data_IF_700500292648
#
_entry.id   IF_700500292648
#
_cell.length_a   1.000
_cell.length_b   1.000
_cell.length_c   1.000
_cell.angle_alpha   90.00
_cell.angle_beta   90.00
_cell.angle_gamma   90.00
#
_symmetry.space_group_name_H-M   'P 1'
#
loop_
_entity.id
_entity.type
_entity.pdbx_description
1 polymer ?
#
# COMPACT_ATOMS: atom_id res chain seq x y z
N UNK A 1 3.74 -23.15 -0.65
CA UNK A 1 3.67 -20.98 -0.55
C UNK A 1 2.95 -20.56 -0.88
N UNK A 2 2.32 -19.74 0.50
CA UNK A 2 1.08 -19.21 0.21
C UNK A 2 1.43 -18.18 -1.08
N UNK A 3 0.42 -17.73 -1.95
CA UNK A 3 0.60 -16.85 -2.68
C UNK A 3 0.67 -15.02 -1.74
N UNK A 4 2.37 -14.95 -2.55
CA UNK A 4 2.19 -12.83 -2.10
C UNK A 4 1.17 -12.36 -2.32
N UNK A 5 0.76 -12.42 -3.42
CA UNK A 5 0.37 -11.38 -4.35
C UNK A 5 -1.19 -10.81 -3.51
N UNK A 6 -1.19 -10.02 -2.98
CA UNK A 6 -2.03 -8.96 -1.92
C UNK A 6 -3.45 -8.88 -3.05
N UNK A 7 -3.17 -8.41 -4.37
CA UNK A 7 -4.29 -8.31 -5.22
C UNK A 7 -5.62 -9.61 -5.07
N UNK A 8 -5.07 -10.74 -5.04
CA UNK A 8 -5.71 -12.12 -5.02
C UNK A 8 -6.78 -12.05 -3.74
N UNK A 9 -6.23 -11.15 -2.70
CA UNK A 9 -7.04 -11.49 -1.57
C UNK A 9 -8.11 -10.35 -0.71
N UNK A 10 -7.58 -8.67 -1.51
CA UNK A 10 -8.18 -7.29 -1.50
C UNK A 10 -9.30 -7.36 -1.54
N UNK A 11 -10.33 -8.57 -2.56
CA UNK A 11 -11.52 -8.36 -3.08
C UNK A 11 -12.38 -8.98 -1.77
N UNK A 12 -11.70 -9.70 -1.04
CA UNK A 12 -11.96 -10.59 -0.06
C UNK A 12 -12.50 -9.41 1.44
N UNK A 13 -11.79 -8.19 1.32
CA UNK A 13 -11.55 -7.62 2.68
C UNK A 13 -13.13 -6.98 2.80
N UNK A 14 -13.38 -6.39 3.68
CA UNK A 14 -14.15 -5.41 4.09
C UNK A 14 -14.01 -3.96 3.62
N UNK A 15 -14.83 -3.45 3.97
CA UNK A 15 -14.15 -1.56 3.97
C UNK A 15 -13.29 -1.25 4.46
N UNK A 16 -13.24 -1.73 5.85
CA UNK A 16 -12.98 -1.26 6.81
C UNK A 16 -11.58 -2.06 7.15
N UNK A 17 -11.36 -3.20 6.25
CA UNK A 17 -10.38 -3.86 6.74
C UNK A 17 -9.48 -3.40 5.67
N UNK A 18 -9.93 -3.01 4.42
CA UNK A 18 -9.13 -2.21 3.09
C UNK A 18 -8.63 -0.97 3.75
N UNK A 19 -9.41 -0.45 4.79
CA UNK A 19 -8.77 1.04 5.63
C UNK A 19 -8.02 0.85 6.49
N UNK A 20 -8.23 0.01 7.16
CA UNK A 20 -6.98 -0.15 8.05
C UNK A 20 -5.84 -0.86 7.50
N UNK A 21 -5.67 -1.78 6.56
CA UNK A 21 -4.46 -1.91 5.72
C UNK A 21 -3.65 -1.00 5.03
N UNK A 22 -4.54 0.37 4.23
CA UNK A 22 -4.43 1.25 4.06
C UNK A 22 -3.27 2.47 4.54
N UNK A 23 -4.27 2.08 5.62
CA UNK A 23 -3.45 3.21 6.99
C UNK A 23 -2.24 2.93 7.71
N UNK A 24 -2.18 1.22 7.65
CA UNK A 24 -0.87 0.69 8.33
C UNK A 24 0.02 0.68 7.02
N UNK A 25 -0.25 0.28 5.66
CA UNK A 25 0.78 0.55 4.50
C UNK A 25 1.40 2.55 4.39
N UNK A 26 0.63 3.18 4.86
CA UNK A 26 1.20 4.64 4.53
C UNK A 26 1.83 4.62 5.85
N UNK A 27 1.00 4.68 6.93
CA UNK A 27 1.53 5.27 7.90
C UNK A 27 3.06 4.62 8.37
N UNK A 28 2.86 3.09 8.50
CA UNK A 28 3.90 2.33 9.00
C UNK A 28 5.03 1.41 8.11
N UNK A 29 4.85 1.37 7.15
CA UNK A 29 5.18 0.44 6.33
C UNK A 29 6.19 1.52 5.03
N UNK A 30 5.74 2.74 5.04
CA UNK A 30 6.04 3.68 4.00
C UNK A 30 7.55 4.29 4.73
N UNK A 31 7.61 4.24 5.95
CA UNK A 31 8.94 4.29 7.26
C UNK A 31 9.99 3.54 6.84
N UNK A 32 9.54 2.32 6.12
CA UNK A 32 10.49 1.55 5.99
C UNK A 32 11.38 2.14 4.72
N UNK A 33 10.59 3.14 3.90
CA UNK A 33 11.04 3.99 2.90
C UNK A 33 11.47 5.15 3.07
N UNK A 34 11.88 5.23 4.46
CA UNK A 34 12.36 6.57 5.36
C UNK A 34 11.32 8.00 4.78
N UNK A 35 10.00 7.39 4.58
CA UNK A 35 8.86 8.56 4.29
C UNK A 35 8.04 8.70 5.62
N UNK A 36 8.49 9.45 6.12
CA UNK A 36 7.62 10.50 7.27
C UNK A 36 6.18 11.00 7.13
N UNK A 37 5.24 10.53 7.32
CA UNK A 37 3.93 11.29 6.94
C UNK A 37 2.88 11.01 8.15
N UNK A 38 2.63 11.91 8.65
CA UNK A 38 1.32 12.98 9.50
C UNK A 38 0.23 13.25 8.74
N UNK A 39 -1.41 12.71 8.32
CA UNK A 39 -2.34 12.79 7.53
C UNK A 39 -2.79 14.22 8.57
N UNK A 40 -3.50 14.53 7.89
CA UNK A 40 -4.35 15.91 8.49
C UNK A 40 -5.92 14.90 8.87
N UNK A 41 -5.97 14.60 10.37
CA UNK A 41 -7.34 14.43 10.58
C UNK A 41 -8.04 14.99 10.51
N UNK A 42 -8.14 16.45 10.35
CA UNK A 42 -9.35 16.93 10.51
C UNK A 42 -9.92 16.84 9.15
N UNK A 43 -9.51 16.30 7.78
CA UNK A 43 -9.98 15.83 6.80
C UNK A 43 -10.67 14.48 6.44
N UNK A 44 -10.08 13.57 6.86
CA UNK A 44 -10.07 12.39 7.64
C UNK A 44 -11.51 11.79 8.29
N UNK A 45 -11.67 13.19 8.96
CA UNK A 45 -12.79 12.89 10.26
C UNK A 45 -14.21 12.94 9.80
N UNK A 46 -14.64 11.67 9.95
CA UNK A 46 -16.36 11.55 9.71
C UNK A 46 -16.17 10.76 7.96
N UNK A 47 -14.81 10.52 7.37
CA UNK A 47 -15.00 9.92 6.10
C UNK A 47 -16.00 8.67 6.01
N UNK A 48 -16.58 8.27 5.40
CA UNK A 48 -17.18 6.59 5.31
C UNK A 48 -14.86 5.85 4.65
N UNK A 49 -15.15 4.59 4.80
CA UNK A 49 -13.81 3.77 4.59
C UNK A 49 -13.60 3.93 2.92
N UNK A 50 -14.50 4.25 2.26
CA UNK A 50 -13.69 4.60 0.80
C UNK A 50 -13.10 5.71 0.28
N UNK A 51 -14.05 7.06 1.03
CA UNK A 51 -13.28 8.26 0.94
C UNK A 51 -12.60 8.67 1.61
N UNK A 52 -12.38 8.28 2.75
CA UNK A 52 -11.12 7.91 3.58
C UNK A 52 -10.08 7.51 3.20
N UNK A 53 -9.84 6.05 2.60
CA UNK A 53 -8.53 6.00 1.81
C UNK A 53 -8.25 6.65 0.65
N UNK A 54 -9.41 6.95 -0.53
CA UNK A 54 -8.41 8.47 -1.40
C UNK A 54 -7.89 9.37 -0.27
N UNK A 55 -8.86 10.22 0.29
CA UNK A 55 -8.14 11.16 0.86
C UNK A 55 -6.95 11.14 1.99
N UNK A 56 -7.07 9.93 2.10
CA UNK A 56 -5.33 9.77 2.50
C UNK A 56 -4.02 9.39 1.58
N UNK A 57 -4.30 8.63 0.94
CA UNK A 57 -3.75 8.76 -0.37
C UNK A 57 -3.19 10.06 -1.01
N UNK A 58 -4.07 10.61 -1.36
CA UNK A 58 -4.32 11.78 -1.86
C UNK A 58 -3.26 12.84 -0.59
N UNK A 59 -3.75 12.71 0.05
CA UNK A 59 -2.35 13.40 1.40
C UNK A 59 -1.22 12.69 0.94
N UNK A 60 -0.74 11.35 1.09
CA UNK A 60 0.27 10.80 1.23
C UNK A 60 0.95 11.58 0.06
N UNK A 61 0.69 11.10 -1.23
CA UNK A 61 1.17 11.67 -2.59
C UNK A 61 1.24 12.76 -2.77
N UNK A 62 0.78 13.49 -2.28
CA UNK A 62 0.94 15.15 -2.23
C UNK A 62 2.28 15.59 -1.12
N UNK A 63 2.72 14.74 -0.02
CA UNK A 63 4.16 14.26 0.32
C UNK A 63 5.11 14.02 -0.82
N UNK A 64 6.08 14.73 -1.18
CA UNK A 64 7.31 14.60 -1.87
C UNK A 64 8.26 13.69 -1.40
N UNK A 65 8.45 12.54 -1.09
CA UNK A 65 9.44 11.95 -1.98
C UNK A 65 10.54 12.61 -2.44
N UNK A 66 11.67 12.15 -2.74
CA UNK A 66 12.82 12.26 -4.10
C UNK A 66 11.86 12.44 -5.04
N UNK A 67 11.33 13.20 -5.99
CA UNK A 67 10.91 13.42 -7.12
C UNK A 67 11.28 12.79 -8.41
N UNK A 68 12.08 12.61 -8.49
CA UNK A 68 12.72 11.69 -9.68
C UNK A 68 12.43 10.27 -9.35
N UNK A 69 12.52 9.45 -8.16
CA UNK A 69 11.98 8.15 -7.97
C UNK A 69 10.56 7.80 -7.79
N UNK A 70 9.81 9.02 -7.39
CA UNK A 70 8.59 9.07 -6.57
C UNK A 70 7.91 9.20 -8.29
N UNK A 71 8.90 10.31 -9.09
CA UNK A 71 8.03 10.37 -10.39
C UNK A 71 7.60 8.90 -11.30
N UNK A 72 9.23 8.32 -10.97
CA UNK A 72 8.95 6.68 -11.63
C UNK A 72 8.02 5.29 -11.16
N UNK A 73 8.35 5.46 -9.96
CA UNK A 73 7.28 4.80 -9.23
C UNK A 73 5.91 4.30 -9.62
N UNK A 74 5.06 5.70 -9.58
CA UNK A 74 4.16 5.82 -9.47
C UNK A 74 3.29 5.25 -10.83
N UNK A 75 4.11 5.61 -11.99
CA UNK A 75 3.28 5.06 -12.87
C UNK A 75 3.01 3.62 -13.47
N UNK A 76 4.55 2.69 -12.43
CA UNK A 76 4.53 1.63 -12.64
C UNK A 76 3.44 0.74 -11.45
N UNK A 77 3.29 1.23 -10.21
CA UNK A 77 2.50 1.07 -9.13
C UNK A 77 1.01 1.02 -9.61
N UNK A 78 0.27 1.90 -10.07
CA UNK A 78 -0.59 2.29 -11.24
C UNK A 78 -0.96 1.46 -12.35
N UNK A 79 0.02 1.41 -13.49
CA UNK A 79 0.13 0.17 -14.28
C UNK A 79 -0.11 -1.06 -13.79
N UNK A 80 0.69 -1.60 -13.07
CA UNK A 80 0.07 -3.18 -12.19
C UNK A 80 -1.08 -3.14 -11.22
N UNK A 81 -1.44 -2.30 -10.86
CA UNK A 81 -2.82 -1.86 -10.44
C UNK A 81 -3.60 -2.45 -11.40
N UNK A 82 -3.86 -1.86 -12.22
CA UNK A 82 -4.94 -1.51 -13.39
C UNK A 82 -4.70 -2.78 -14.04
N UNK A 83 -3.69 -3.52 -14.05
CA UNK A 83 -3.35 -5.00 -14.57
C UNK A 83 -4.05 -5.99 -14.14
N UNK A 84 -4.20 -5.71 -12.57
CA UNK A 84 -4.78 -6.71 -11.89
C UNK A 84 -6.35 -6.47 -11.77
N UNK A 85 -7.00 -5.57 -12.38
CA UNK A 85 -8.40 -5.68 -12.74
C UNK A 85 -9.49 -5.64 -11.66
N UNK A 86 -8.92 -5.43 -10.12
CA UNK A 86 -9.88 -4.82 -9.07
C UNK A 86 -10.57 -3.75 -9.36
N UNK A 87 -11.55 -3.57 -8.43
CA UNK A 87 -12.78 -2.37 -8.46
C UNK A 87 -12.76 -2.13 -7.45
N UNK A 88 -13.33 -0.80 -7.06
CA UNK A 88 -13.63 0.10 -5.80
C UNK A 88 -11.88 0.38 -4.54
N UNK A 89 -12.48 0.07 -3.42
CA UNK A 89 -11.59 -0.24 -2.65
C UNK A 89 -10.13 -0.96 -3.04
N UNK A 90 -11.03 -1.90 -3.12
CA UNK A 90 -9.55 -2.72 -3.74
C UNK A 90 -8.29 -2.12 -4.49
N UNK A 91 -8.96 -1.41 -5.31
CA UNK A 91 -8.02 -1.57 -6.71
C UNK A 91 -6.93 -0.12 -5.80
N UNK A 92 -7.47 0.86 -5.45
CA UNK A 92 -6.91 1.93 -4.23
C UNK A 92 -5.69 1.53 -3.57
N UNK A 93 -6.00 0.33 -2.78
CA UNK A 93 -5.48 -0.25 -1.45
C UNK A 93 -4.32 -0.88 -2.60
N UNK A 94 -4.40 -1.60 -3.57
CA UNK A 94 -3.55 -2.49 -4.38
C UNK A 94 -2.42 -1.58 -4.32
N UNK A 95 -2.67 -0.80 -5.42
CA UNK A 95 -2.16 0.52 -6.03
C UNK A 95 -0.80 1.41 -5.11
N UNK A 96 -1.51 1.94 -3.72
CA UNK A 96 -0.90 2.38 -2.87
C UNK A 96 0.28 1.31 -1.80
N UNK A 97 -0.07 0.11 -1.81
CA UNK A 97 1.02 -1.55 -1.70
C UNK A 97 1.92 -1.54 -2.28
N UNK A 98 1.74 -0.91 -3.45
CA UNK A 98 2.52 -1.15 -4.55
C UNK A 98 3.52 -0.10 -4.79
N UNK A 99 3.10 1.32 -4.83
CA UNK A 99 3.76 2.60 -4.52
C UNK A 99 4.43 2.65 -3.54
N UNK A 100 4.41 1.85 -2.00
CA UNK A 100 4.97 1.94 -1.22
C UNK A 100 6.33 1.10 -1.24
N UNK A 101 5.45 -0.36 -1.74
CA UNK A 101 7.05 -1.42 -1.95
C UNK A 101 7.93 -0.99 -2.74
N UNK A 102 7.48 -0.24 -3.86
CA UNK A 102 8.49 0.01 -4.70
C UNK A 102 9.52 0.93 -4.23
N UNK A 103 9.10 1.79 -3.06
CA UNK A 103 9.84 3.19 -3.26
C UNK A 103 10.70 2.29 -1.62
N UNK A 104 10.55 0.91 -1.36
CA UNK A 104 12.05 0.51 -0.66
C UNK A 104 13.11 0.86 -0.86
N UNK A 105 13.63 -0.07 -2.33
CA UNK A 105 14.62 -0.03 -2.99
C UNK A 105 15.53 1.23 -3.21
N UNK A 106 16.25 1.85 -2.63
CA UNK A 106 17.55 3.12 -3.15
C UNK A 106 18.26 3.10 -4.31
N UNK A 107 18.19 4.08 -5.03
CA UNK A 107 19.36 4.52 -5.71
C UNK A 107 20.51 3.57 -5.41
N UNK A 108 21.09 2.93 -6.52
CA UNK A 108 22.75 2.13 -6.00
C UNK A 108 22.34 0.91 -5.57
N UNK A 109 20.86 0.29 -4.92
CA UNK A 109 20.97 -0.58 -5.06
C UNK A 109 21.12 -1.88 -6.19
N UNK A 110 21.85 -3.25 -5.49
CA UNK A 110 22.24 -3.69 -6.94
C UNK A 110 20.61 -4.78 -6.93
N UNK A 111 20.73 -5.07 -8.10
CA UNK A 111 19.48 -5.91 -8.64
C UNK A 111 19.02 -6.80 -7.51
N UNK A 112 19.89 -7.73 -6.97
CA UNK A 112 19.74 -9.03 -5.89
C UNK A 112 19.46 -8.23 -4.80
N UNK A 113 19.80 -6.98 -4.71
CA UNK A 113 19.43 -6.38 -3.24
C UNK A 113 17.91 -5.85 -2.96
N UNK A 114 17.82 -5.51 -4.51
CA UNK A 114 16.42 -4.71 -4.78
C UNK A 114 15.27 -6.16 -4.30
N UNK A 115 15.67 -7.44 -5.33
CA UNK A 115 14.88 -7.79 -5.47
C UNK A 115 14.29 -8.73 -3.82
N UNK A 116 15.41 -8.68 -3.12
CA UNK A 116 15.17 -9.25 -1.70
C UNK A 116 14.53 -7.90 -0.42
N UNK A 117 14.90 -6.78 -0.84
CA UNK A 117 13.75 -6.09 -0.06
C UNK A 117 12.54 -6.13 -0.80
N UNK A 118 12.44 -6.27 -1.65
CA UNK A 118 11.56 -6.08 -2.50
C UNK A 118 10.38 -7.34 -2.32
N UNK A 119 11.32 -8.62 -2.17
CA UNK A 119 10.43 -9.92 -1.39
C UNK A 119 10.48 -9.80 0.02
N UNK A 120 11.08 -9.00 0.87
CA UNK A 120 10.56 -8.86 2.69
C UNK A 120 9.44 -8.12 2.43
N UNK A 121 9.31 -6.72 2.07
CA UNK A 121 8.01 -5.98 1.94
C UNK A 121 7.16 -6.72 1.50
N UNK A 122 7.21 -7.59 0.75
CA UNK A 122 5.80 -8.30 0.11
C UNK A 122 5.34 -9.39 1.05
N UNK A 123 5.73 -9.97 2.07
CA UNK A 123 5.73 -10.81 2.87
C UNK A 123 5.30 -10.24 3.74
N UNK A 124 6.06 -8.62 4.54
CA UNK A 124 5.12 -8.35 5.51
C UNK A 124 4.02 -7.53 5.24
N UNK A 125 3.90 -6.58 4.02
CA UNK A 125 2.33 -6.23 3.60
C UNK A 125 1.62 -8.03 3.66
N UNK A 126 1.83 -9.02 3.19
CA UNK A 126 1.07 -10.00 3.27
C UNK A 126 0.36 -10.39 4.76
N UNK A 127 1.50 -10.79 5.84
CA UNK A 127 1.69 -11.24 7.00
C UNK A 127 0.68 -10.29 7.21
N UNK A 128 0.55 -9.10 7.23
CA UNK A 128 0.11 -8.18 7.73
C UNK A 128 -1.67 -7.65 7.55
N UNK A 129 -1.80 -8.22 6.52
CA UNK A 129 -3.02 -8.54 5.76
C UNK A 129 -3.95 -9.14 6.60
N UNK A 130 -3.25 -10.54 6.40
CA UNK A 130 -3.74 -11.88 7.50
C UNK A 130 -4.23 -11.46 8.46
N UNK A 131 -3.12 -10.65 9.58
CA UNK A 131 -3.98 -10.23 10.96
C UNK A 131 -4.86 -9.44 10.80
N UNK A 132 -4.77 -8.46 9.62
CA UNK A 132 -6.03 -7.61 9.54
C UNK A 132 -7.15 -8.23 9.70
N UNK A 133 -7.04 -9.23 8.30
CA UNK A 133 -8.14 -10.46 7.90
C UNK A 133 -9.23 -11.51 9.33
N UNK A 134 -7.87 -11.52 9.73
CA UNK A 134 -8.40 -12.44 10.97
C UNK A 134 -9.14 -11.39 12.14
N UNK A 135 -8.75 -10.41 12.29
CA UNK A 135 -8.78 -9.29 13.33
C UNK A 135 -10.69 -9.15 12.88
N UNK A 136 -10.93 -8.62 11.69
CA UNK A 136 -12.09 -8.54 10.89
C UNK A 136 -13.11 -9.81 11.07
N UNK A 137 -12.16 -10.94 11.46
CA UNK A 137 -13.09 -12.64 11.16
C UNK A 137 -13.43 -13.44 9.32
N UNK A 138 -12.33 -12.49 9.24
CA UNK A 138 -12.68 -12.48 7.32
C UNK A 138 -11.46 -14.20 7.49
N UNK A 139 -11.75 -15.23 6.65
CA UNK A 139 -11.22 -16.15 6.11
C UNK A 139 -10.64 -15.84 4.85
N UNK A 140 -8.95 -15.70 4.43
CA UNK A 140 -8.33 -15.25 3.63
C UNK A 140 -7.88 -16.71 2.65
#
# INVERSE_FOLDING_TARGET
>A
MSDLALYKYLPRLSEEALKEFAEWCILEHAKVAEIEFTPDAAKLANLIPNEYIWELIDQFLKVKPDPIRAGLVLPIAGKEADDHGLTGSAIMVDFISLYIKYLIPKDGSTGEFADQLLAEASKTQYDKLMEIAKKHGIDL
#
